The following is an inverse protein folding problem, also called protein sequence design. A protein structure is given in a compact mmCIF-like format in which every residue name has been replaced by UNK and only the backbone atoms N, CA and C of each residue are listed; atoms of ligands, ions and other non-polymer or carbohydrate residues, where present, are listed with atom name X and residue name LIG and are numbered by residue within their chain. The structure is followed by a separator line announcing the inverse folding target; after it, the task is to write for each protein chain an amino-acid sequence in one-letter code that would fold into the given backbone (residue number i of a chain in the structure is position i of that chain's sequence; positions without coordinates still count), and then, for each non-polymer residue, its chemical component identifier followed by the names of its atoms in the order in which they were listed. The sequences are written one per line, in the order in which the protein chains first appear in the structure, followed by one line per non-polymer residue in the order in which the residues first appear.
data_IF_984759535481
#
_entry.id   IF_984759535481
#
_cell.length_a   1.000
_cell.length_b   1.000
_cell.length_c   1.000
_cell.angle_alpha   90.00
_cell.angle_beta   90.00
_cell.angle_gamma   90.00
#
_symmetry.space_group_name_H-M   'P 1'
#
loop_
_entity.id
_entity.type
_entity.pdbx_description
1 polymer ?
2 non-polymer ?
3 water ?
#
# COMPACT_ATOMS: atom_id res chain seq x y z
N UNK A 1 21.14 -11.00 -3.80
CA UNK A 1 20.58 -11.52 -5.08
C UNK A 1 19.07 -11.81 -5.00
N UNK A 2 18.56 -12.50 -6.00
CA UNK A 2 17.14 -12.79 -6.06
C UNK A 2 16.81 -14.26 -6.27
N UNK A 3 15.54 -14.60 -6.09
CA UNK A 3 15.13 -15.97 -6.28
C UNK A 3 13.84 -16.07 -7.05
N UNK A 4 13.92 -16.57 -8.29
CA UNK A 4 12.75 -16.71 -9.14
C UNK A 4 11.74 -17.72 -8.62
N UNK A 5 10.52 -17.60 -9.11
CA UNK A 5 9.44 -18.50 -8.75
C UNK A 5 8.57 -18.68 -10.00
N UNK A 6 8.00 -19.87 -10.15
CA UNK A 6 7.15 -20.16 -11.29
C UNK A 6 5.78 -20.65 -10.83
N UNK A 7 4.72 -20.04 -11.37
CA UNK A 7 3.35 -20.46 -11.02
C UNK A 7 2.84 -21.35 -12.15
N UNK A 8 2.19 -22.44 -11.76
CA UNK A 8 1.69 -23.42 -12.72
C UNK A 8 0.17 -23.50 -12.71
N UNK A 9 -0.43 -23.87 -13.84
CA UNK A 9 -1.87 -23.93 -13.95
C UNK A 9 -2.47 -24.81 -12.86
N UNK A 10 -3.47 -24.27 -12.18
CA UNK A 10 -4.05 -25.01 -11.10
C UNK A 10 -5.50 -25.41 -11.29
N UNK A 11 -5.90 -26.47 -10.60
CA UNK A 11 -7.29 -26.87 -10.64
C UNK A 11 -7.81 -25.93 -9.54
N UNK A 12 -9.12 -25.86 -9.37
CA UNK A 12 -9.68 -24.97 -8.38
C UNK A 12 -8.96 -24.63 -7.09
N UNK A 13 -9.08 -23.37 -6.68
CA UNK A 13 -8.53 -22.90 -5.43
C UNK A 13 -9.74 -23.00 -4.50
N UNK A 14 -9.52 -23.50 -3.30
CA UNK A 14 -10.60 -23.70 -2.38
C UNK A 14 -10.20 -23.59 -0.92
N UNK A 15 -11.01 -22.88 -0.14
CA UNK A 15 -10.71 -22.76 1.27
C UNK A 15 -11.18 -21.45 1.87
N UNK A 16 -10.85 -21.26 3.15
CA UNK A 16 -11.22 -20.04 3.89
C UNK A 16 -9.93 -19.66 4.61
N UNK A 17 -9.51 -18.42 4.44
CA UNK A 17 -8.26 -17.96 5.05
C UNK A 17 -8.38 -16.54 5.59
N UNK A 18 -7.64 -16.25 6.65
CA UNK A 18 -7.63 -14.89 7.19
C UNK A 18 -6.46 -14.20 6.50
N UNK A 19 -6.71 -13.04 5.92
CA UNK A 19 -5.66 -12.28 5.23
C UNK A 19 -4.84 -11.53 6.28
N UNK A 20 -3.53 -11.33 6.03
CA UNK A 20 -2.65 -10.61 6.97
C UNK A 20 -3.11 -9.15 7.15
N UNK A 21 -2.63 -8.51 8.22
CA UNK A 21 -3.01 -7.14 8.52
C UNK A 21 -2.71 -6.10 7.46
N UNK A 22 -3.50 -5.02 7.50
CA UNK A 22 -3.35 -3.92 6.56
C UNK A 22 -2.01 -3.19 6.78
N UNK A 23 -1.22 -3.06 5.72
CA UNK A 23 0.08 -2.40 5.81
C UNK A 23 -0.03 -0.91 6.13
N UNK A 24 -0.92 -0.21 5.43
CA UNK A 24 -1.07 1.22 5.70
C UNK A 24 -1.37 1.50 7.16
N UNK A 25 -2.33 0.77 7.73
CA UNK A 25 -2.70 0.97 9.12
C UNK A 25 -1.58 0.45 10.04
N UNK A 26 -0.91 -0.63 9.66
CA UNK A 26 0.15 -1.16 10.50
C UNK A 26 1.29 -0.15 10.67
N UNK A 27 1.71 0.48 9.58
CA UNK A 27 2.77 1.49 9.65
C UNK A 27 2.35 2.59 10.64
N UNK A 28 1.12 3.07 10.45
CA UNK A 28 0.61 4.16 11.28
C UNK A 28 0.44 3.77 12.74
N UNK A 29 0.16 2.49 12.99
CA UNK A 29 0.01 2.01 14.37
C UNK A 29 1.34 2.11 15.10
N UNK A 30 2.43 1.76 14.41
CA UNK A 30 3.77 1.86 15.01
C UNK A 30 4.16 3.33 15.17
N UNK A 31 3.86 4.14 14.16
CA UNK A 31 4.19 5.56 14.25
C UNK A 31 3.44 6.31 15.37
N UNK A 32 2.11 6.18 15.38
CA UNK A 32 1.30 6.89 16.36
C UNK A 32 1.44 6.28 17.74
N UNK A 33 1.58 4.97 17.80
CA UNK A 33 1.79 4.33 19.09
C UNK A 33 3.14 4.77 19.66
N UNK A 34 4.15 4.93 18.81
CA UNK A 34 5.45 5.34 19.30
C UNK A 34 5.53 6.80 19.70
N UNK A 35 4.69 7.64 19.09
CA UNK A 35 4.67 9.06 19.38
C UNK A 35 3.76 9.46 20.55
N UNK A 36 2.67 8.71 20.74
CA UNK A 36 1.67 9.03 21.75
C UNK A 36 2.11 8.89 23.19
N UNK A 37 1.35 9.49 24.09
CA UNK A 37 1.67 9.40 25.52
C UNK A 37 1.13 8.08 26.03
N UNK A 38 1.97 7.35 26.76
CA UNK A 38 1.50 6.09 27.31
C UNK A 38 1.59 4.88 26.40
N UNK A 39 0.80 3.88 26.74
CA UNK A 39 0.82 2.62 26.03
C UNK A 39 -0.18 2.45 24.90
N UNK A 40 0.29 1.82 23.83
CA UNK A 40 -0.56 1.49 22.72
C UNK A 40 -0.45 -0.04 22.55
N UNK A 41 -1.57 -0.71 22.35
CA UNK A 41 -1.58 -2.17 22.18
C UNK A 41 -2.17 -2.48 20.82
N UNK A 42 -1.45 -3.26 20.03
CA UNK A 42 -1.87 -3.57 18.66
C UNK A 42 -2.07 -5.06 18.39
N UNK A 43 -3.26 -5.43 17.88
CA UNK A 43 -3.51 -6.83 17.51
C UNK A 43 -3.72 -6.88 15.98
N UNK A 44 -3.28 -7.97 15.35
CA UNK A 44 -3.43 -8.12 13.91
C UNK A 44 -2.40 -7.36 13.09
N UNK A 45 -1.32 -6.88 13.71
CA UNK A 45 -0.30 -6.11 12.98
C UNK A 45 0.32 -6.92 11.83
N UNK A 46 0.57 -6.26 10.69
CA UNK A 46 1.24 -6.91 9.56
C UNK A 46 2.71 -6.99 9.96
N UNK A 47 3.31 -8.18 9.93
CA UNK A 47 4.72 -8.25 10.28
C UNK A 47 5.66 -8.36 9.06
N UNK A 48 5.28 -7.73 7.96
CA UNK A 48 6.10 -7.74 6.77
C UNK A 48 7.33 -6.85 6.99
N UNK A 49 8.38 -7.02 6.19
CA UNK A 49 9.60 -6.23 6.39
C UNK A 49 9.40 -4.72 6.44
N UNK A 50 8.53 -4.19 5.58
CA UNK A 50 8.26 -2.76 5.55
C UNK A 50 7.86 -2.21 6.90
N UNK A 51 6.90 -2.90 7.56
CA UNK A 51 6.39 -2.46 8.85
C UNK A 51 7.45 -2.60 9.92
N UNK A 52 8.21 -3.68 9.87
CA UNK A 52 9.28 -3.87 10.82
C UNK A 52 10.27 -2.70 10.72
N UNK A 53 10.54 -2.21 9.51
CA UNK A 53 11.48 -1.10 9.38
C UNK A 53 10.96 0.18 10.02
N UNK A 54 9.66 0.40 9.90
CA UNK A 54 9.08 1.58 10.53
C UNK A 54 9.21 1.42 12.06
N UNK A 55 8.98 0.20 12.56
CA UNK A 55 9.11 -0.02 13.99
C UNK A 55 10.52 0.27 14.49
N UNK A 56 11.53 -0.14 13.72
CA UNK A 56 12.92 0.10 14.12
C UNK A 56 13.24 1.61 14.11
N UNK A 57 12.64 2.34 13.18
CA UNK A 57 12.89 3.78 13.09
C UNK A 57 12.30 4.45 14.33
N UNK A 58 11.12 3.99 14.75
CA UNK A 58 10.49 4.58 15.93
C UNK A 58 11.31 4.24 17.20
N UNK A 59 11.82 3.02 17.27
CA UNK A 59 12.67 2.65 18.41
C UNK A 59 13.92 3.56 18.44
N UNK A 60 14.45 3.86 17.25
CA UNK A 60 15.64 4.70 17.14
C UNK A 60 15.38 6.10 17.69
N UNK A 61 14.11 6.48 17.78
CA UNK A 61 13.77 7.80 18.28
C UNK A 61 13.15 7.78 19.69
N UNK A 62 13.30 6.67 20.41
CA UNK A 62 12.82 6.62 21.78
C UNK A 62 11.61 5.78 22.16
N UNK A 63 10.89 5.25 21.20
CA UNK A 63 9.73 4.43 21.54
C UNK A 63 10.21 3.03 21.92
N UNK A 64 9.52 2.37 22.84
CA UNK A 64 9.89 0.99 23.19
C UNK A 64 8.80 0.15 22.54
N UNK A 65 9.20 -0.84 21.75
CA UNK A 65 8.27 -1.70 21.04
C UNK A 65 8.60 -3.14 21.39
N UNK A 66 7.57 -3.94 21.66
CA UNK A 66 7.80 -5.32 22.01
C UNK A 66 6.56 -6.10 21.63
N UNK A 67 6.72 -7.41 21.48
CA UNK A 67 5.59 -8.26 21.12
C UNK A 67 5.36 -9.26 22.26
N UNK A 68 4.20 -9.17 22.88
CA UNK A 68 3.83 -10.05 23.99
C UNK A 68 2.68 -10.90 23.47
N UNK A 69 2.92 -12.21 23.33
CA UNK A 69 1.88 -13.06 22.79
C UNK A 69 1.60 -12.58 21.38
N UNK A 70 0.34 -12.33 21.04
CA UNK A 70 -0.02 -11.87 19.70
C UNK A 70 -0.23 -10.36 19.65
N UNK A 71 0.16 -9.66 20.70
CA UNK A 71 -0.05 -8.21 20.76
C UNK A 71 1.22 -7.39 20.76
N UNK A 72 1.26 -6.36 19.93
CA UNK A 72 2.43 -5.50 19.96
C UNK A 72 2.08 -4.39 20.97
N UNK A 73 2.99 -4.14 21.90
CA UNK A 73 2.81 -3.13 22.93
C UNK A 73 3.88 -2.07 22.76
N UNK A 74 3.43 -0.82 22.69
CA UNK A 74 4.34 0.28 22.46
C UNK A 74 4.26 1.31 23.58
N UNK A 75 5.42 1.74 24.08
CA UNK A 75 5.43 2.79 25.09
C UNK A 75 5.89 4.02 24.30
N UNK A 76 4.98 4.97 24.13
CA UNK A 76 5.28 6.15 23.32
C UNK A 76 6.01 7.24 24.09
N UNK A 77 6.62 8.15 23.34
CA UNK A 77 7.37 9.24 23.96
C UNK A 77 6.53 10.50 24.24
N UNK A 78 5.30 10.54 23.73
CA UNK A 78 4.44 11.71 23.89
C UNK A 78 4.69 12.66 22.72
N UNK A 79 3.65 13.37 22.27
CA UNK A 79 3.83 14.30 21.17
C UNK A 79 4.89 15.35 21.52
N UNK A 80 5.86 15.53 20.63
CA UNK A 80 6.92 16.48 20.86
C UNK A 80 8.12 15.81 21.52
N UNK A 81 7.97 14.53 21.84
CA UNK A 81 9.03 13.80 22.54
C UNK A 81 10.02 12.93 21.79
N UNK A 82 10.00 12.97 20.46
CA UNK A 82 10.93 12.16 19.70
C UNK A 82 12.37 12.56 19.95
N UNK A 83 13.24 11.56 20.05
CA UNK A 83 14.65 11.78 20.28
C UNK A 83 15.45 11.69 18.99
N UNK A 84 16.53 12.46 18.91
CA UNK A 84 17.39 12.47 17.73
C UNK A 84 17.98 11.07 17.46
N UNK A 85 17.79 10.55 16.24
CA UNK A 85 18.35 9.23 15.97
C UNK A 85 19.86 9.26 15.82
N UNK A 86 20.52 8.22 16.34
CA UNK A 86 21.99 8.12 16.27
C UNK A 86 22.49 7.87 14.84
N UNK A 87 21.71 7.09 14.10
CA UNK A 87 22.14 6.74 12.76
C UNK A 87 21.01 6.96 11.72
N UNK A 88 21.31 6.77 10.43
CA UNK A 88 20.26 6.96 9.43
C UNK A 88 19.10 6.02 9.67
N UNK A 89 17.92 6.48 9.29
CA UNK A 89 16.71 5.68 9.42
C UNK A 89 16.60 4.93 8.09
N UNK A 90 16.71 3.61 8.16
CA UNK A 90 16.68 2.74 6.99
C UNK A 90 15.26 2.19 6.75
N UNK A 91 14.60 2.67 5.71
CA UNK A 91 13.25 2.25 5.41
C UNK A 91 13.14 1.13 4.39
N UNK A 92 14.31 0.61 4.00
CA UNK A 92 14.34 -0.47 3.04
C UNK A 92 13.52 -0.19 1.80
N UNK A 93 12.44 -0.94 1.61
CA UNK A 93 11.60 -0.78 0.42
C UNK A 93 10.35 0.07 0.67
N UNK A 94 10.15 0.48 1.91
CA UNK A 94 8.92 1.16 2.30
C UNK A 94 8.73 2.65 2.04
N UNK A 95 8.08 2.97 0.92
CA UNK A 95 7.82 4.37 0.61
C UNK A 95 7.01 5.01 1.74
N UNK A 96 5.95 4.32 2.16
CA UNK A 96 5.08 4.82 3.23
C UNK A 96 5.84 5.19 4.51
N UNK A 97 6.68 4.28 4.99
CA UNK A 97 7.42 4.58 6.20
C UNK A 97 8.32 5.78 6.00
N UNK A 98 9.00 5.82 4.87
CA UNK A 98 9.92 6.92 4.55
C UNK A 98 9.21 8.25 4.45
N UNK A 99 8.23 8.35 3.54
CA UNK A 99 7.49 9.60 3.36
C UNK A 99 6.86 10.14 4.64
N UNK A 100 6.12 9.29 5.35
CA UNK A 100 5.46 9.74 6.58
C UNK A 100 6.45 10.12 7.67
N UNK A 101 7.53 9.36 7.80
CA UNK A 101 8.49 9.68 8.85
C UNK A 101 9.23 10.99 8.56
N UNK A 102 9.41 11.30 7.27
CA UNK A 102 10.06 12.57 6.92
C UNK A 102 9.23 13.73 7.48
N UNK A 103 7.91 13.64 7.34
CA UNK A 103 7.07 14.70 7.86
C UNK A 103 7.07 14.69 9.36
N UNK A 104 6.96 13.50 9.94
CA UNK A 104 6.94 13.35 11.38
C UNK A 104 8.17 13.94 12.08
N UNK A 105 9.35 13.57 11.62
CA UNK A 105 10.56 14.03 12.28
C UNK A 105 11.27 15.22 11.67
N UNK A 106 10.98 15.53 10.41
CA UNK A 106 11.64 16.67 9.78
C UNK A 106 11.41 17.99 10.48
N UNK A 107 10.30 18.11 11.20
CA UNK A 107 9.98 19.34 11.91
C UNK A 107 10.59 19.41 13.31
N UNK A 108 11.41 18.43 13.68
CA UNK A 108 12.08 18.48 14.96
C UNK A 108 13.45 19.16 14.76
N UNK A 109 13.91 19.85 15.79
CA UNK A 109 15.17 20.58 15.75
C UNK A 109 16.42 19.72 16.00
N UNK A 110 16.56 18.68 15.19
CA UNK A 110 17.73 17.81 15.19
C UNK A 110 17.84 17.22 13.79
N UNK A 111 18.99 16.64 13.47
CA UNK A 111 19.18 16.06 12.14
C UNK A 111 18.61 14.66 12.05
N UNK A 112 18.04 14.33 10.91
CA UNK A 112 17.53 12.99 10.66
C UNK A 112 17.92 12.64 9.22
N UNK A 113 18.47 11.44 9.01
CA UNK A 113 18.85 11.02 7.66
C UNK A 113 17.99 9.83 7.24
N UNK A 114 17.60 9.81 5.96
CA UNK A 114 16.73 8.75 5.46
C UNK A 114 17.42 8.01 4.33
N UNK A 115 17.42 6.68 4.41
CA UNK A 115 18.03 5.85 3.38
C UNK A 115 17.14 4.66 3.09
N UNK A 116 17.42 3.95 2.01
CA UNK A 116 16.58 2.83 1.67
C UNK A 116 17.23 1.97 0.61
N UNK A 117 16.46 1.02 0.06
CA UNK A 117 17.04 0.11 -0.94
C UNK A 117 17.12 0.69 -2.36
N UNK A 118 17.57 -0.09 -3.33
CA UNK A 118 17.72 0.42 -4.70
C UNK A 118 16.41 0.96 -5.29
N UNK A 119 15.29 0.35 -4.89
CA UNK A 119 13.96 0.76 -5.37
C UNK A 119 13.54 2.10 -4.72
N UNK A 120 13.54 2.15 -3.40
CA UNK A 120 13.15 3.36 -2.68
C UNK A 120 14.00 4.58 -3.04
N UNK A 121 15.29 4.33 -3.27
CA UNK A 121 16.24 5.38 -3.60
C UNK A 121 15.99 6.05 -4.95
N UNK A 122 15.19 5.41 -5.80
CA UNK A 122 14.88 6.01 -7.12
C UNK A 122 13.56 6.79 -7.10
N UNK A 123 12.77 6.61 -6.04
CA UNK A 123 11.45 7.25 -5.95
C UNK A 123 11.50 8.72 -5.57
N UNK A 124 10.54 9.52 -6.05
CA UNK A 124 10.49 10.95 -5.76
C UNK A 124 10.11 11.31 -4.33
N UNK A 125 10.88 12.20 -3.72
CA UNK A 125 10.60 12.65 -2.37
C UNK A 125 10.19 14.12 -2.38
N UNK A 126 10.36 14.75 -3.53
CA UNK A 126 10.02 16.17 -3.64
C UNK A 126 8.60 16.49 -3.22
N UNK A 127 7.68 15.57 -3.52
CA UNK A 127 6.26 15.76 -3.19
C UNK A 127 6.04 15.96 -1.69
N UNK A 128 6.94 15.42 -0.88
CA UNK A 128 6.87 15.59 0.56
C UNK A 128 7.88 16.67 1.00
N UNK A 129 9.06 16.68 0.39
CA UNK A 129 10.05 17.67 0.79
C UNK A 129 9.65 19.12 0.51
N UNK A 130 8.88 19.36 -0.56
CA UNK A 130 8.46 20.72 -0.84
C UNK A 130 7.60 21.33 0.26
N UNK A 131 6.54 20.63 0.70
CA UNK A 131 5.79 21.26 1.77
C UNK A 131 6.64 21.42 3.04
N UNK A 132 7.51 20.46 3.33
CA UNK A 132 8.38 20.58 4.53
C UNK A 132 9.28 21.82 4.45
N UNK A 133 9.74 22.16 3.24
CA UNK A 133 10.57 23.36 3.07
C UNK A 133 9.71 24.58 3.43
N UNK A 134 8.44 24.54 3.06
CA UNK A 134 7.55 25.64 3.37
C UNK A 134 7.37 25.79 4.89
N UNK A 135 7.41 24.64 5.58
CA UNK A 135 7.28 24.62 7.03
C UNK A 135 8.57 24.99 7.77
N UNK A 136 9.64 25.24 7.01
CA UNK A 136 10.89 25.65 7.62
C UNK A 136 11.96 24.59 7.77
N UNK A 137 11.71 23.38 7.27
CA UNK A 137 12.67 22.30 7.37
C UNK A 137 13.78 22.51 6.33
N UNK A 138 15.03 22.28 6.74
CA UNK A 138 16.19 22.40 5.84
C UNK A 138 16.43 21.01 5.25
N UNK A 139 16.51 20.98 3.92
CA UNK A 139 16.65 19.71 3.20
C UNK A 139 17.94 19.55 2.42
N UNK A 140 18.60 18.41 2.63
CA UNK A 140 19.80 18.03 1.89
C UNK A 140 19.42 16.72 1.23
N UNK A 141 19.25 16.74 -0.09
CA UNK A 141 18.86 15.54 -0.81
C UNK A 141 19.74 15.32 -2.03
N UNK A 142 19.61 14.16 -2.66
CA UNK A 142 20.35 13.90 -3.88
C UNK A 142 19.56 14.54 -5.03
N UNK A 143 20.22 14.78 -6.15
CA UNK A 143 19.56 15.41 -7.29
C UNK A 143 18.22 14.76 -7.63
N UNK A 144 17.22 15.61 -7.85
CA UNK A 144 15.88 15.15 -8.16
C UNK A 144 15.08 14.91 -6.88
N UNK A 145 15.65 15.36 -5.76
CA UNK A 145 15.06 15.16 -4.43
C UNK A 145 14.87 13.64 -4.19
N UNK A 146 15.98 12.91 -4.26
CA UNK A 146 15.99 11.46 -4.03
C UNK A 146 16.85 11.18 -2.80
N UNK A 147 16.68 9.98 -2.24
CA UNK A 147 17.46 9.56 -1.09
C UNK A 147 18.90 9.34 -1.56
N UNK A 148 19.87 9.45 -0.65
CA UNK A 148 19.71 9.76 0.79
C UNK A 148 19.26 11.21 1.03
N UNK A 149 18.47 11.41 2.08
CA UNK A 149 17.99 12.75 2.43
C UNK A 149 18.28 13.03 3.91
N UNK A 150 18.82 14.22 4.20
CA UNK A 150 19.03 14.61 5.58
C UNK A 150 18.17 15.85 5.82
N UNK A 151 17.36 15.78 6.89
CA UNK A 151 16.48 16.88 7.25
C UNK A 151 16.92 17.50 8.58
N UNK A 152 16.65 18.79 8.74
CA UNK A 152 16.95 19.49 9.98
C UNK A 152 15.81 20.46 10.17
N UNK A 153 15.00 20.21 11.20
CA UNK A 153 13.87 21.08 11.47
C UNK A 153 14.29 22.38 12.12
N UNK A 154 13.46 23.42 12.00
CA UNK A 154 13.72 24.73 12.58
C UNK A 154 13.33 24.67 14.07
N UNK A 155 13.73 25.67 14.84
CA UNK A 155 13.36 25.68 16.25
C UNK A 155 11.84 25.72 16.36
N UNK A 156 11.21 26.53 15.51
CA UNK A 156 9.75 26.67 15.49
C UNK A 156 9.22 26.52 14.05
N UNK A 157 8.59 25.37 13.75
CA UNK A 157 8.05 25.13 12.40
C UNK A 157 6.90 26.08 12.08
N UNK A 158 6.67 26.29 10.79
CA UNK A 158 5.62 27.18 10.30
C UNK A 158 4.43 26.34 9.80
N UNK A 159 3.22 26.57 10.36
CA UNK A 159 2.11 25.77 9.86
C UNK A 159 1.68 26.28 8.48
N UNK A 160 1.28 25.37 7.60
CA UNK A 160 0.89 25.75 6.25
C UNK A 160 -0.49 25.20 5.86
N UNK A 161 -1.02 25.72 4.76
CA UNK A 161 -2.27 25.23 4.19
C UNK A 161 -1.74 24.69 2.87
N UNK A 162 -1.79 23.38 2.71
CA UNK A 162 -1.24 22.78 1.51
C UNK A 162 -2.24 22.00 0.68
N UNK A 163 -2.35 22.39 -0.59
CA UNK A 163 -3.26 21.71 -1.52
C UNK A 163 -2.42 20.63 -2.20
N UNK A 164 -2.71 19.36 -1.93
CA UNK A 164 -1.92 18.27 -2.50
C UNK A 164 -2.16 18.20 -4.01
N UNK A 165 -1.08 18.40 -4.81
CA UNK A 165 -1.16 18.39 -6.27
C UNK A 165 -1.50 17.08 -6.99
N UNK A 166 -1.26 15.94 -6.35
CA UNK A 166 -1.60 14.65 -6.95
C UNK A 166 -2.37 13.85 -5.90
N UNK A 167 -3.06 12.78 -6.30
CA UNK A 167 -3.85 12.01 -5.35
C UNK A 167 -3.03 11.06 -4.48
N UNK A 168 -2.20 11.65 -3.63
CA UNK A 168 -1.31 10.92 -2.74
C UNK A 168 -1.66 11.00 -1.25
N UNK A 169 -1.97 9.84 -0.68
CA UNK A 169 -2.29 9.76 0.74
C UNK A 169 -1.01 9.95 1.52
N UNK A 170 0.12 9.55 0.93
CA UNK A 170 1.39 9.72 1.65
C UNK A 170 1.77 11.18 1.83
N UNK A 171 1.52 12.01 0.81
CA UNK A 171 1.85 13.43 0.95
C UNK A 171 0.92 14.08 1.98
N UNK A 172 -0.36 13.77 1.87
CA UNK A 172 -1.33 14.29 2.82
C UNK A 172 -0.90 13.90 4.23
N UNK A 173 -0.51 12.64 4.37
CA UNK A 173 -0.11 12.09 5.66
C UNK A 173 1.16 12.77 6.22
N UNK A 174 2.16 12.95 5.36
CA UNK A 174 3.40 13.60 5.80
C UNK A 174 3.14 15.00 6.31
N UNK A 175 2.32 15.79 5.62
CA UNK A 175 2.05 17.16 6.07
C UNK A 175 1.29 17.16 7.41
N UNK A 176 0.33 16.26 7.57
CA UNK A 176 -0.41 16.19 8.84
C UNK A 176 0.54 15.76 9.96
N UNK A 177 1.41 14.78 9.70
CA UNK A 177 2.32 14.36 10.77
C UNK A 177 3.29 15.51 11.13
N UNK A 178 3.69 16.29 10.13
CA UNK A 178 4.58 17.43 10.40
C UNK A 178 3.82 18.41 11.29
N UNK A 179 2.53 18.51 11.00
CA UNK A 179 1.69 19.41 11.77
C UNK A 179 1.60 19.10 13.25
N UNK A 180 1.84 17.84 13.64
CA UNK A 180 1.75 17.45 15.05
C UNK A 180 2.74 18.19 15.94
N UNK A 181 3.89 18.56 15.39
CA UNK A 181 4.88 19.25 16.20
C UNK A 181 5.05 20.69 15.77
N UNK A 182 4.01 21.23 15.11
CA UNK A 182 4.05 22.61 14.63
C UNK A 182 2.96 23.42 15.33
N UNK A 183 3.33 24.59 15.87
CA UNK A 183 2.31 25.39 16.54
C UNK A 183 1.39 26.04 15.53
N UNK A 184 0.08 26.02 15.83
CA UNK A 184 -0.88 26.63 14.92
C UNK A 184 -1.73 25.57 14.24
N UNK A 185 -2.43 25.98 13.19
CA UNK A 185 -3.28 25.04 12.47
C UNK A 185 -2.68 24.67 11.13
N UNK A 186 -2.48 23.38 10.93
CA UNK A 186 -1.97 22.89 9.66
C UNK A 186 -3.19 22.40 8.89
N UNK A 187 -3.30 22.80 7.63
CA UNK A 187 -4.44 22.40 6.82
C UNK A 187 -3.98 21.72 5.54
N UNK A 188 -4.60 20.59 5.23
CA UNK A 188 -4.31 19.87 4.00
C UNK A 188 -5.62 19.84 3.21
N UNK A 189 -5.54 20.26 1.95
CA UNK A 189 -6.70 20.26 1.06
C UNK A 189 -6.44 19.17 0.03
N UNK A 190 -7.37 18.24 -0.05
CA UNK A 190 -7.30 17.10 -0.94
C UNK A 190 -8.44 17.22 -1.95
N UNK A 191 -8.14 17.54 -3.23
CA UNK A 191 -9.24 17.66 -4.20
C UNK A 191 -9.98 16.36 -4.50
N UNK A 192 -9.26 15.24 -4.44
CA UNK A 192 -9.86 13.92 -4.66
C UNK A 192 -9.43 13.09 -3.45
N UNK A 193 -10.39 12.42 -2.84
CA UNK A 193 -10.10 11.65 -1.63
C UNK A 193 -9.12 10.51 -1.84
N UNK A 194 -8.21 10.34 -0.88
CA UNK A 194 -7.24 9.25 -0.90
C UNK A 194 -7.44 8.49 0.42
N UNK A 195 -6.83 7.31 0.58
CA UNK A 195 -7.02 6.55 1.81
C UNK A 195 -6.83 7.47 3.01
N UNK A 196 -7.77 7.35 3.96
CA UNK A 196 -7.83 8.23 5.12
C UNK A 196 -7.44 7.66 6.48
N UNK A 197 -6.55 6.68 6.48
CA UNK A 197 -6.10 6.09 7.71
C UNK A 197 -5.44 7.11 8.66
N UNK A 198 -4.70 8.07 8.13
CA UNK A 198 -4.03 9.03 8.98
C UNK A 198 -5.07 9.86 9.75
N UNK A 199 -6.04 10.38 9.01
CA UNK A 199 -7.07 11.20 9.64
C UNK A 199 -7.86 10.45 10.70
N UNK A 200 -8.35 9.26 10.34
CA UNK A 200 -9.14 8.46 11.27
C UNK A 200 -8.37 8.04 12.51
N UNK A 201 -7.13 7.62 12.32
CA UNK A 201 -6.32 7.18 13.45
C UNK A 201 -5.91 8.34 14.35
N UNK A 202 -5.52 9.48 13.77
CA UNK A 202 -5.16 10.60 14.63
C UNK A 202 -6.36 11.05 15.46
N UNK A 203 -7.56 11.04 14.87
CA UNK A 203 -8.72 11.40 15.67
C UNK A 203 -8.88 10.39 16.81
N UNK A 204 -8.61 9.12 16.52
CA UNK A 204 -8.72 8.08 17.53
C UNK A 204 -7.70 8.21 18.64
N UNK A 205 -6.54 8.82 18.33
CA UNK A 205 -5.51 9.06 19.35
C UNK A 205 -5.74 10.39 20.09
N UNK A 206 -6.86 11.05 19.78
CA UNK A 206 -7.21 12.28 20.45
C UNK A 206 -6.80 13.60 19.82
N UNK A 207 -6.27 13.55 18.60
CA UNK A 207 -5.85 14.79 17.94
C UNK A 207 -7.06 15.66 17.63
N UNK A 208 -6.88 16.98 17.68
CA UNK A 208 -7.96 17.89 17.33
C UNK A 208 -7.80 18.04 15.82
N UNK A 209 -8.37 17.08 15.10
CA UNK A 209 -8.30 17.01 13.64
C UNK A 209 -9.72 16.90 13.10
N UNK A 210 -10.07 17.75 12.15
CA UNK A 210 -11.42 17.71 11.59
C UNK A 210 -11.31 17.52 10.08
N UNK A 211 -12.35 16.92 9.49
CA UNK A 211 -12.40 16.74 8.03
C UNK A 211 -13.74 17.32 7.58
N UNK A 212 -13.68 18.23 6.62
CA UNK A 212 -14.90 18.83 6.09
C UNK A 212 -14.89 18.54 4.60
N UNK A 213 -15.99 18.01 4.07
CA UNK A 213 -16.04 17.71 2.65
C UNK A 213 -17.07 18.60 1.99
N UNK A 214 -16.62 19.34 0.99
CA UNK A 214 -17.51 20.22 0.23
C UNK A 214 -18.43 19.32 -0.62
N UNK A 215 -19.58 19.84 -1.05
CA UNK A 215 -20.48 19.05 -1.87
C UNK A 215 -19.77 18.61 -3.16
N UNK A 216 -18.73 19.35 -3.59
CA UNK A 216 -18.00 18.97 -4.80
C UNK A 216 -16.91 17.93 -4.55
N UNK A 217 -16.84 17.40 -3.33
CA UNK A 217 -15.86 16.37 -3.02
C UNK A 217 -14.54 16.81 -2.40
N UNK A 218 -14.19 18.09 -2.53
CA UNK A 218 -12.93 18.56 -1.96
C UNK A 218 -12.91 18.41 -0.43
N UNK A 219 -11.81 17.85 0.08
CA UNK A 219 -11.65 17.66 1.52
C UNK A 219 -10.71 18.69 2.12
N UNK A 220 -11.13 19.29 3.24
CA UNK A 220 -10.33 20.29 3.96
C UNK A 220 -10.09 19.64 5.32
N UNK A 221 -8.84 19.27 5.56
CA UNK A 221 -8.44 18.56 6.78
C UNK A 221 -7.63 19.52 7.64
N UNK A 222 -8.14 19.83 8.84
CA UNK A 222 -7.47 20.76 9.74
C UNK A 222 -6.94 20.04 10.97
N UNK A 223 -5.71 20.37 11.35
CA UNK A 223 -5.08 19.76 12.53
C UNK A 223 -4.46 20.83 13.42
N UNK A 224 -4.80 20.79 14.70
CA UNK A 224 -4.22 21.73 15.65
C UNK A 224 -2.94 21.07 16.14
N UNK A 225 -1.83 21.78 15.99
CA UNK A 225 -0.54 21.24 16.37
C UNK A 225 -0.17 21.25 17.83
N UNK A 226 0.81 20.42 18.15
CA UNK A 226 1.35 20.30 19.51
C UNK A 226 0.31 19.91 20.56
N UNK A 227 -0.67 19.14 20.15
CA UNK A 227 -1.68 18.68 21.10
C UNK A 227 -1.36 17.28 21.61
N UNK A 228 -1.97 16.91 22.72
CA UNK A 228 -1.70 15.60 23.27
C UNK A 228 -2.27 14.45 22.43
N UNK A 229 -1.51 13.36 22.39
CA UNK A 229 -1.93 12.14 21.73
C UNK A 229 -1.89 11.09 22.85
N UNK A 230 -2.92 10.27 22.91
CA UNK A 230 -3.04 9.26 23.96
C UNK A 230 -2.99 7.85 23.37
N UNK A 231 -2.16 6.98 23.96
CA UNK A 231 -2.04 5.60 23.51
C UNK A 231 -3.38 4.92 23.38
N UNK A 232 -3.50 4.03 22.39
CA UNK A 232 -4.77 3.39 22.13
C UNK A 232 -4.67 1.90 21.92
N UNK A 233 -5.81 1.24 22.02
CA UNK A 233 -5.89 -0.18 21.73
C UNK A 233 -6.29 -0.17 20.26
N UNK A 234 -5.51 -0.85 19.43
CA UNK A 234 -5.78 -0.89 18.00
C UNK A 234 -5.96 -2.33 17.54
N UNK A 235 -6.95 -2.57 16.70
CA UNK A 235 -7.20 -3.88 16.12
C UNK A 235 -7.11 -3.64 14.63
N UNK A 236 -6.03 -4.14 14.03
CA UNK A 236 -5.77 -3.96 12.61
C UNK A 236 -6.59 -4.86 11.68
N UNK A 237 -7.31 -4.27 10.71
CA UNK A 237 -8.13 -5.07 9.80
C UNK A 237 -7.25 -5.73 8.71
N UNK A 238 -7.81 -6.73 8.02
CA UNK A 238 -7.08 -7.42 6.97
C UNK A 238 -6.79 -6.49 5.80
N UNK A 239 -5.62 -6.66 5.20
CA UNK A 239 -5.18 -5.84 4.09
C UNK A 239 -5.99 -6.09 2.79
N UNK A 240 -6.69 -5.07 2.27
CA UNK A 240 -7.47 -5.25 1.05
C UNK A 240 -6.60 -5.35 -0.20
N UNK A 241 -5.38 -4.82 -0.15
CA UNK A 241 -4.46 -4.92 -1.29
C UNK A 241 -3.91 -6.36 -1.34
N UNK A 242 -3.64 -6.95 -0.18
CA UNK A 242 -3.12 -8.33 -0.17
C UNK A 242 -4.26 -9.28 -0.56
N UNK A 243 -5.48 -8.96 -0.10
CA UNK A 243 -6.66 -9.77 -0.41
C UNK A 243 -6.87 -9.91 -1.92
N UNK A 244 -6.49 -8.87 -2.64
CA UNK A 244 -6.67 -8.86 -4.08
C UNK A 244 -6.04 -10.03 -4.82
N UNK A 245 -4.94 -10.57 -4.30
CA UNK A 245 -4.26 -11.68 -4.98
C UNK A 245 -5.05 -12.99 -4.87
N UNK A 246 -5.42 -13.42 -3.65
CA UNK A 246 -6.18 -14.67 -3.68
C UNK A 246 -7.59 -14.45 -4.27
N UNK A 247 -8.14 -13.24 -4.09
CA UNK A 247 -9.46 -12.92 -4.65
C UNK A 247 -9.48 -13.03 -6.17
N UNK A 248 -8.53 -12.40 -6.85
CA UNK A 248 -8.52 -12.48 -8.31
C UNK A 248 -8.19 -13.90 -8.76
N UNK A 249 -7.32 -14.58 -8.03
CA UNK A 249 -6.97 -15.93 -8.39
C UNK A 249 -8.22 -16.83 -8.36
N UNK A 250 -9.05 -16.66 -7.34
CA UNK A 250 -10.26 -17.47 -7.21
C UNK A 250 -11.25 -17.10 -8.32
N UNK A 251 -11.26 -15.86 -8.77
CA UNK A 251 -12.16 -15.51 -9.86
C UNK A 251 -11.71 -16.14 -11.18
N UNK A 252 -10.40 -16.19 -11.39
CA UNK A 252 -9.85 -16.69 -12.66
C UNK A 252 -9.67 -18.19 -12.78
N UNK A 253 -9.32 -18.85 -11.69
CA UNK A 253 -9.08 -20.30 -11.72
C UNK A 253 -10.42 -21.03 -11.66
N UNK A 254 -10.76 -21.81 -12.70
CA UNK A 254 -12.03 -22.53 -12.73
C UNK A 254 -12.14 -23.50 -11.56
N UNK A 255 -13.37 -23.73 -11.08
CA UNK A 255 -13.59 -24.64 -9.96
C UNK A 255 -13.15 -24.09 -8.62
N UNK A 256 -13.14 -22.76 -8.49
CA UNK A 256 -12.69 -22.12 -7.26
C UNK A 256 -13.78 -21.53 -6.37
N UNK A 257 -13.52 -21.59 -5.06
CA UNK A 257 -14.45 -21.06 -4.06
C UNK A 257 -13.59 -20.72 -2.84
N UNK A 258 -13.22 -19.45 -2.72
CA UNK A 258 -12.34 -19.00 -1.64
C UNK A 258 -12.97 -17.89 -0.81
N UNK A 259 -12.88 -18.04 0.51
CA UNK A 259 -13.40 -17.03 1.42
C UNK A 259 -12.24 -16.39 2.17
N UNK A 260 -12.17 -15.06 2.10
CA UNK A 260 -11.11 -14.31 2.78
C UNK A 260 -11.76 -13.60 3.94
N UNK A 261 -11.23 -13.83 5.14
CA UNK A 261 -11.81 -13.27 6.34
C UNK A 261 -11.19 -11.95 6.82
N UNK A 262 -12.05 -11.14 7.43
CA UNK A 262 -11.67 -9.89 8.07
C UNK A 262 -11.01 -8.86 7.14
N UNK A 263 -11.63 -8.64 5.98
CA UNK A 263 -11.06 -7.71 5.01
C UNK A 263 -11.54 -6.27 5.20
N UNK A 264 -10.59 -5.34 5.26
CA UNK A 264 -10.89 -3.91 5.37
C UNK A 264 -11.73 -3.51 4.14
N UNK A 265 -12.85 -2.84 4.38
CA UNK A 265 -13.76 -2.42 3.32
C UNK A 265 -13.94 -0.90 3.19
N UNK A 266 -13.01 -0.14 3.77
CA UNK A 266 -13.02 1.33 3.70
C UNK A 266 -13.08 1.59 2.19
N UNK A 267 -14.05 2.39 1.72
CA UNK A 267 -14.15 2.62 0.27
C UNK A 267 -12.96 3.26 -0.44
N UNK A 268 -12.03 3.86 0.28
CA UNK A 268 -10.85 4.41 -0.37
C UNK A 268 -9.91 3.25 -0.74
N UNK A 269 -10.30 2.04 -0.36
CA UNK A 269 -9.46 0.87 -0.63
C UNK A 269 -10.14 -0.21 -1.46
N UNK A 270 -11.39 0.00 -1.84
CA UNK A 270 -12.11 -1.05 -2.58
C UNK A 270 -12.41 -0.85 -4.06
N UNK A 271 -11.66 0.02 -4.74
CA UNK A 271 -11.92 0.22 -6.17
C UNK A 271 -11.79 -1.05 -7.01
N UNK A 272 -10.88 -1.95 -6.67
CA UNK A 272 -10.72 -3.17 -7.44
C UNK A 272 -11.98 -4.04 -7.35
N UNK A 273 -12.50 -4.20 -6.13
CA UNK A 273 -13.70 -5.03 -5.97
C UNK A 273 -14.86 -4.47 -6.80
N UNK A 274 -15.03 -3.16 -6.75
CA UNK A 274 -16.10 -2.52 -7.51
C UNK A 274 -15.87 -2.78 -9.00
N UNK A 275 -14.63 -2.58 -9.45
CA UNK A 275 -14.31 -2.80 -10.86
C UNK A 275 -14.53 -4.26 -11.30
N UNK A 276 -14.05 -5.20 -10.51
CA UNK A 276 -14.23 -6.62 -10.85
C UNK A 276 -15.72 -6.97 -10.89
N UNK A 277 -16.51 -6.39 -9.98
CA UNK A 277 -17.95 -6.66 -9.98
C UNK A 277 -18.57 -6.17 -11.31
N UNK A 278 -18.12 -5.01 -11.79
CA UNK A 278 -18.65 -4.50 -13.05
C UNK A 278 -18.26 -5.40 -14.21
N UNK A 279 -17.16 -6.13 -14.04
CA UNK A 279 -16.67 -7.07 -15.05
C UNK A 279 -17.40 -8.41 -14.95
N UNK A 280 -18.25 -8.55 -13.95
CA UNK A 280 -19.00 -9.79 -13.83
C UNK A 280 -18.53 -10.72 -12.71
N UNK A 281 -17.66 -10.23 -11.84
CA UNK A 281 -17.14 -11.08 -10.76
C UNK A 281 -18.17 -11.45 -9.70
N UNK A 282 -18.05 -12.68 -9.22
CA UNK A 282 -18.93 -13.22 -8.19
C UNK A 282 -18.19 -13.06 -6.85
N UNK A 283 -18.41 -11.91 -6.22
CA UNK A 283 -17.78 -11.59 -4.95
C UNK A 283 -18.91 -11.29 -3.97
N UNK A 284 -19.06 -12.11 -2.94
CA UNK A 284 -20.12 -11.90 -1.96
C UNK A 284 -19.54 -11.26 -0.70
N UNK A 285 -20.15 -10.15 -0.28
CA UNK A 285 -19.72 -9.43 0.92
C UNK A 285 -20.56 -9.98 2.06
N UNK A 286 -19.89 -10.65 3.00
CA UNK A 286 -20.54 -11.30 4.13
C UNK A 286 -20.28 -10.65 5.49
N UNK A 287 -21.33 -10.55 6.29
CA UNK A 287 -21.22 -10.01 7.65
C UNK A 287 -20.48 -8.67 7.78
N UNK A 288 -20.90 -7.66 7.00
CA UNK A 288 -20.20 -6.37 7.10
C UNK A 288 -20.35 -5.87 8.55
N UNK A 289 -19.24 -5.44 9.13
CA UNK A 289 -19.26 -5.03 10.52
C UNK A 289 -18.23 -3.98 10.83
N UNK A 290 -18.25 -3.49 12.07
CA UNK A 290 -17.29 -2.48 12.50
C UNK A 290 -16.32 -3.20 13.43
N UNK A 291 -15.02 -3.09 13.14
CA UNK A 291 -13.98 -3.74 13.93
C UNK A 291 -12.80 -2.76 14.05
N UNK A 292 -12.31 -2.56 15.27
CA UNK A 292 -11.21 -1.62 15.45
C UNK A 292 -11.47 -0.26 14.82
N UNK A 293 -12.75 0.13 14.78
CA UNK A 293 -13.08 1.44 14.21
C UNK A 293 -13.13 1.50 12.69
N UNK A 294 -12.95 0.34 12.04
CA UNK A 294 -12.99 0.29 10.57
C UNK A 294 -14.04 -0.67 10.04
N UNK A 295 -14.47 -0.43 8.81
CA UNK A 295 -15.44 -1.31 8.18
C UNK A 295 -14.70 -2.54 7.70
N UNK A 296 -15.23 -3.72 8.04
CA UNK A 296 -14.63 -4.97 7.56
C UNK A 296 -15.76 -5.90 7.18
N UNK A 297 -15.41 -6.90 6.39
CA UNK A 297 -16.34 -7.94 5.96
C UNK A 297 -15.52 -9.15 5.52
N UNK A 298 -16.21 -10.27 5.34
CA UNK A 298 -15.55 -11.46 4.83
C UNK A 298 -16.02 -11.50 3.37
N UNK A 299 -15.18 -12.00 2.47
CA UNK A 299 -15.51 -12.02 1.05
C UNK A 299 -15.45 -13.42 0.51
N UNK A 300 -16.57 -13.90 -0.02
CA UNK A 300 -16.59 -15.24 -0.62
C UNK A 300 -16.49 -15.02 -2.12
N UNK A 301 -15.43 -15.59 -2.70
CA UNK A 301 -15.12 -15.42 -4.11
C UNK A 301 -15.18 -16.74 -4.89
N UNK A 302 -15.93 -16.73 -5.98
CA UNK A 302 -16.07 -17.92 -6.82
C UNK A 302 -15.72 -17.63 -8.30
N UNK A 303 -15.21 -18.65 -8.98
CA UNK A 303 -14.84 -18.57 -10.39
C UNK A 303 -15.90 -17.82 -11.19
N UNK A 304 -15.45 -16.87 -12.01
CA UNK A 304 -16.36 -16.06 -12.78
C UNK A 304 -15.85 -15.83 -14.20
N UNK A 305 -16.77 -15.57 -15.12
CA UNK A 305 -16.36 -15.26 -16.48
C UNK A 305 -16.37 -13.73 -16.44
N UNK A 306 -15.30 -13.09 -16.93
CA UNK A 306 -15.22 -11.64 -16.90
C UNK A 306 -15.24 -10.99 -18.29
N UNK A 307 -15.75 -9.76 -18.34
CA UNK A 307 -15.80 -8.97 -19.57
C UNK A 307 -15.06 -7.66 -19.31
N UNK A 308 -14.29 -7.21 -20.28
CA UNK A 308 -13.55 -5.96 -20.11
C UNK A 308 -14.46 -4.77 -19.87
N UNK A 309 -13.95 -3.76 -19.15
CA UNK A 309 -14.70 -2.55 -18.86
C UNK A 309 -13.78 -1.35 -18.93
N UNK A 310 -14.36 -0.16 -18.88
CA UNK A 310 -13.62 1.09 -18.88
C UNK A 310 -13.50 1.51 -17.42
N UNK A 311 -12.27 1.76 -16.96
CA UNK A 311 -12.03 2.16 -15.57
C UNK A 311 -11.62 3.65 -15.57
N UNK A 312 -12.53 4.53 -15.12
CA UNK A 312 -12.35 6.00 -15.07
C UNK A 312 -11.19 6.50 -14.22
N UNK A 313 -10.59 7.61 -14.65
CA UNK A 313 -9.44 8.16 -13.96
C UNK A 313 -9.75 8.54 -12.50
N UNK A 314 -10.99 8.89 -12.21
CA UNK A 314 -11.31 9.26 -10.83
C UNK A 314 -11.46 8.11 -9.84
N UNK A 315 -11.43 6.87 -10.33
CA UNK A 315 -11.51 5.73 -9.43
C UNK A 315 -10.10 5.30 -9.04
N UNK A 316 -9.11 5.84 -9.74
CA UNK A 316 -7.72 5.44 -9.50
C UNK A 316 -7.22 5.45 -8.06
N UNK A 317 -7.38 6.57 -7.34
CA UNK A 317 -6.92 6.67 -5.95
C UNK A 317 -7.40 5.55 -5.04
N UNK A 318 -8.59 5.04 -5.33
CA UNK A 318 -9.20 3.98 -4.52
C UNK A 318 -8.74 2.56 -4.84
N UNK A 319 -7.81 2.42 -5.79
CA UNK A 319 -7.34 1.10 -6.18
C UNK A 319 -5.97 1.21 -6.85
N UNK A 320 -5.25 2.30 -6.56
CA UNK A 320 -3.97 2.54 -7.22
C UNK A 320 -2.99 1.37 -7.18
N UNK A 321 -2.93 0.67 -6.05
CA UNK A 321 -2.02 -0.46 -5.92
C UNK A 321 -2.54 -1.78 -6.51
N UNK A 322 -3.81 -1.79 -6.90
CA UNK A 322 -4.39 -2.98 -7.51
C UNK A 322 -4.42 -2.96 -9.04
N UNK A 323 -3.83 -1.95 -9.68
CA UNK A 323 -3.83 -1.97 -11.15
C UNK A 323 -3.05 -3.16 -11.71
N UNK A 324 -1.95 -3.57 -11.08
CA UNK A 324 -1.21 -4.72 -11.60
C UNK A 324 -2.07 -6.00 -11.62
N UNK A 325 -2.73 -6.30 -10.50
CA UNK A 325 -3.54 -7.51 -10.45
C UNK A 325 -4.81 -7.38 -11.32
N UNK A 326 -5.32 -6.16 -11.46
CA UNK A 326 -6.49 -5.94 -12.33
C UNK A 326 -6.08 -6.20 -13.78
N UNK A 327 -4.88 -5.77 -14.16
CA UNK A 327 -4.38 -6.00 -15.53
C UNK A 327 -4.29 -7.49 -15.84
N UNK A 328 -3.92 -8.28 -14.82
CA UNK A 328 -3.87 -9.73 -14.99
C UNK A 328 -5.29 -10.27 -15.17
N UNK A 329 -6.25 -9.81 -14.36
CA UNK A 329 -7.64 -10.28 -14.52
C UNK A 329 -8.14 -9.93 -15.93
N UNK A 330 -7.80 -8.74 -16.39
CA UNK A 330 -8.22 -8.28 -17.73
C UNK A 330 -7.65 -9.17 -18.84
N UNK A 331 -6.49 -9.77 -18.61
CA UNK A 331 -5.88 -10.62 -19.61
C UNK A 331 -6.71 -11.86 -19.89
N UNK A 332 -7.68 -12.13 -19.02
CA UNK A 332 -8.55 -13.30 -19.18
C UNK A 332 -10.01 -12.92 -19.37
N UNK A 333 -10.27 -11.63 -19.56
CA UNK A 333 -11.62 -11.15 -19.73
C UNK A 333 -11.98 -11.02 -21.20
N UNK A 334 -13.28 -11.10 -21.49
CA UNK A 334 -13.73 -10.97 -22.87
C UNK A 334 -13.70 -9.50 -23.28
N UNK A 335 -12.95 -9.19 -24.34
CA UNK A 335 -12.89 -7.81 -24.79
C UNK A 335 -11.76 -6.99 -24.19
N UNK A 336 -11.88 -5.69 -24.33
CA UNK A 336 -10.86 -4.76 -23.86
C UNK A 336 -11.18 -4.08 -22.53
N UNK A 337 -10.16 -3.98 -21.68
CA UNK A 337 -10.29 -3.27 -20.40
C UNK A 337 -9.41 -2.04 -20.63
N UNK A 338 -9.96 -0.85 -20.39
CA UNK A 338 -9.22 0.39 -20.60
C UNK A 338 -9.08 1.14 -19.27
N UNK A 339 -7.83 1.44 -18.90
CA UNK A 339 -7.55 2.13 -17.64
C UNK A 339 -6.71 3.38 -17.89
N UNK A 340 -7.20 4.55 -17.49
CA UNK A 340 -6.43 5.79 -17.68
C UNK A 340 -6.14 6.43 -16.31
N UNK A 341 -5.51 7.60 -16.32
CA UNK A 341 -5.17 8.29 -15.09
C UNK A 341 -4.16 7.50 -14.28
N UNK A 342 -3.23 6.87 -14.96
CA UNK A 342 -2.25 6.03 -14.30
C UNK A 342 -0.86 6.62 -14.08
N UNK A 343 -0.70 7.94 -14.24
CA UNK A 343 0.62 8.54 -14.07
C UNK A 343 1.31 8.14 -12.76
N UNK A 344 0.54 8.02 -11.68
CA UNK A 344 1.13 7.68 -10.39
C UNK A 344 1.78 6.31 -10.31
N UNK A 345 1.37 5.40 -11.17
CA UNK A 345 1.96 4.07 -11.19
C UNK A 345 3.45 4.12 -11.54
N UNK A 346 3.87 5.17 -12.26
CA UNK A 346 5.26 5.22 -12.69
C UNK A 346 6.27 5.55 -11.61
N UNK A 347 5.79 5.98 -10.44
CA UNK A 347 6.68 6.33 -9.34
C UNK A 347 6.53 5.45 -8.09
N UNK A 348 6.05 4.21 -8.27
CA UNK A 348 5.88 3.30 -7.15
C UNK A 348 7.16 2.47 -6.92
N UNK A 349 7.04 1.34 -6.22
CA UNK A 349 8.21 0.50 -5.95
C UNK A 349 8.99 0.26 -7.25
N UNK A 350 8.26 0.21 -8.35
CA UNK A 350 8.83 0.10 -9.70
C UNK A 350 7.90 0.99 -10.49
N UNK A 351 8.24 1.25 -11.77
CA UNK A 351 7.29 1.99 -12.60
C UNK A 351 6.33 0.83 -12.92
N UNK A 352 5.19 0.78 -12.22
CA UNK A 352 4.25 -0.31 -12.40
C UNK A 352 3.55 -0.43 -13.75
N UNK A 353 3.38 0.69 -14.43
CA UNK A 353 2.74 0.70 -15.74
C UNK A 353 3.65 -0.03 -16.74
N UNK A 354 4.93 0.36 -16.76
CA UNK A 354 5.89 -0.27 -17.65
C UNK A 354 6.12 -1.72 -17.27
N UNK A 355 6.23 -2.01 -15.96
CA UNK A 355 6.48 -3.38 -15.51
C UNK A 355 5.31 -4.30 -15.82
N UNK A 356 4.09 -3.81 -15.65
CA UNK A 356 2.90 -4.61 -15.97
C UNK A 356 2.81 -4.84 -17.48
N UNK A 357 2.98 -3.76 -18.26
CA UNK A 357 2.90 -3.91 -19.71
C UNK A 357 3.95 -4.90 -20.25
N UNK A 358 5.19 -4.79 -19.77
CA UNK A 358 6.23 -5.70 -20.27
C UNK A 358 5.97 -7.15 -19.83
N UNK A 359 5.48 -7.32 -18.62
CA UNK A 359 5.22 -8.67 -18.13
C UNK A 359 4.08 -9.31 -18.89
N UNK A 360 3.05 -8.53 -19.19
CA UNK A 360 1.92 -9.05 -19.95
C UNK A 360 2.37 -9.47 -21.34
N UNK A 361 3.13 -8.61 -21.99
CA UNK A 361 3.62 -8.91 -23.33
C UNK A 361 4.52 -10.16 -23.34
N UNK A 362 5.38 -10.28 -22.33
CA UNK A 362 6.28 -11.43 -22.21
C UNK A 362 5.44 -12.72 -22.11
N UNK A 363 4.24 -12.58 -21.55
CA UNK A 363 3.34 -13.70 -21.37
C UNK A 363 2.18 -13.78 -22.38
N UNK A 364 2.47 -13.26 -23.59
CA UNK A 364 1.56 -13.33 -24.71
C UNK A 364 0.30 -12.52 -24.75
N UNK A 365 0.19 -11.55 -23.85
CA UNK A 365 -1.01 -10.73 -23.79
C UNK A 365 -0.97 -9.53 -24.75
N UNK A 366 -2.09 -9.28 -25.40
CA UNK A 366 -2.23 -8.14 -26.30
C UNK A 366 -2.61 -6.94 -25.43
N UNK A 367 -1.73 -5.94 -25.38
CA UNK A 367 -2.01 -4.74 -24.60
C UNK A 367 -1.28 -3.53 -25.21
N UNK A 368 -1.77 -2.34 -24.88
CA UNK A 368 -1.16 -1.12 -25.37
C UNK A 368 -0.87 -0.23 -24.17
N UNK A 369 0.40 0.11 -23.98
CA UNK A 369 0.83 0.97 -22.88
C UNK A 369 0.88 2.42 -23.37
N UNK A 370 0.15 3.31 -22.71
CA UNK A 370 0.18 4.72 -23.06
C UNK A 370 0.99 5.44 -21.98
N UNK A 371 1.26 6.73 -22.16
CA UNK A 371 2.02 7.46 -21.15
C UNK A 371 1.35 7.38 -19.78
N UNK A 372 0.02 7.42 -19.77
CA UNK A 372 -0.72 7.37 -18.52
C UNK A 372 -1.91 6.44 -18.60
N UNK A 373 -1.79 5.38 -19.38
CA UNK A 373 -2.91 4.45 -19.52
C UNK A 373 -2.49 3.07 -19.95
N UNK A 374 -3.44 2.14 -19.87
CA UNK A 374 -3.18 0.78 -20.30
C UNK A 374 -4.46 0.16 -20.83
N UNK A 375 -4.36 -0.49 -21.99
CA UNK A 375 -5.51 -1.17 -22.58
C UNK A 375 -5.08 -2.61 -22.63
N UNK A 376 -5.95 -3.52 -22.20
CA UNK A 376 -5.64 -4.94 -22.22
C UNK A 376 -6.80 -5.68 -22.88
N UNK A 377 -6.46 -6.57 -23.83
CA UNK A 377 -7.48 -7.38 -24.47
C UNK A 377 -7.24 -8.80 -23.96
N UNK A 378 -8.29 -9.46 -23.48
CA UNK A 378 -8.09 -10.77 -22.91
C UNK A 378 -8.38 -11.97 -23.80
N UNK A 379 -8.01 -13.12 -23.27
CA UNK A 379 -8.20 -14.42 -23.90
C UNK A 379 -8.78 -15.26 -22.75
N UNK A 380 -10.11 -15.30 -22.62
CA UNK A 380 -10.75 -16.07 -21.56
C UNK A 380 -10.25 -17.47 -21.28
N UNK A 381 -9.96 -18.23 -22.32
CA UNK A 381 -9.52 -19.60 -22.07
C UNK A 381 -8.06 -19.72 -21.66
N UNK A 382 -7.33 -18.62 -21.68
CA UNK A 382 -5.91 -18.64 -21.30
C UNK A 382 -4.97 -19.27 -22.33
N UNK A 383 -5.50 -19.74 -23.45
CA UNK A 383 -4.65 -20.37 -24.46
C UNK A 383 -3.63 -19.39 -25.04
N UNK A 384 -2.40 -19.85 -25.19
CA UNK A 384 -1.35 -19.00 -25.71
C UNK A 384 -0.80 -17.97 -24.71
N UNK A 385 -1.31 -17.98 -23.48
CA UNK A 385 -0.82 -17.03 -22.47
C UNK A 385 0.21 -17.70 -21.58
N UNK A 386 1.02 -16.90 -20.90
CA UNK A 386 2.09 -17.44 -20.07
C UNK A 386 3.34 -17.50 -20.92
N UNK A 387 4.36 -18.20 -20.45
CA UNK A 387 5.58 -18.29 -21.23
C UNK A 387 6.14 -19.70 -21.17
N UNK A 388 5.94 -20.45 -22.24
CA UNK A 388 6.42 -21.83 -22.30
C UNK A 388 7.94 -21.96 -22.16
N UNK A 389 8.69 -20.95 -22.63
CA UNK A 389 10.14 -21.03 -22.56
C UNK A 389 10.66 -20.78 -21.14
N UNK A 390 9.78 -20.35 -20.24
CA UNK A 390 10.18 -20.11 -18.87
C UNK A 390 10.88 -18.76 -18.66
N UNK A 391 10.70 -17.85 -19.59
CA UNK A 391 11.31 -16.51 -19.47
C UNK A 391 10.67 -15.84 -18.25
N UNK A 392 11.50 -15.12 -17.49
CA UNK A 392 11.04 -14.47 -16.26
C UNK A 392 10.62 -13.00 -16.39
N UNK A 393 9.50 -12.68 -15.74
CA UNK A 393 8.97 -11.33 -15.69
C UNK A 393 9.93 -10.50 -14.82
N UNK A 394 10.32 -9.32 -15.31
CA UNK A 394 11.19 -8.45 -14.54
C UNK A 394 10.31 -7.74 -13.48
N UNK A 395 10.59 -8.00 -12.20
CA UNK A 395 9.82 -7.44 -11.10
C UNK A 395 10.29 -6.06 -10.67
N UNK A 396 11.52 -5.70 -11.04
CA UNK A 396 12.07 -4.40 -10.66
C UNK A 396 11.88 -4.13 -9.17
N UNK A 397 12.20 -5.14 -8.36
CA UNK A 397 12.11 -5.08 -6.89
C UNK A 397 10.75 -4.68 -6.37
N UNK A 398 9.70 -4.96 -7.14
CA UNK A 398 8.35 -4.58 -6.77
C UNK A 398 7.55 -5.82 -6.48
N UNK A 399 7.31 -6.06 -5.20
CA UNK A 399 6.57 -7.25 -4.78
C UNK A 399 5.15 -7.38 -5.36
N UNK A 400 4.51 -6.28 -5.76
CA UNK A 400 3.19 -6.42 -6.35
C UNK A 400 3.28 -6.94 -7.77
N UNK A 401 4.39 -6.65 -8.46
CA UNK A 401 4.56 -7.20 -9.82
C UNK A 401 4.79 -8.71 -9.64
N UNK A 402 5.64 -9.10 -8.69
CA UNK A 402 5.88 -10.52 -8.46
C UNK A 402 4.58 -11.28 -8.11
N UNK A 403 3.79 -10.77 -7.18
CA UNK A 403 2.58 -11.48 -6.83
C UNK A 403 1.53 -11.51 -7.97
N UNK A 404 1.41 -10.41 -8.72
CA UNK A 404 0.44 -10.38 -9.80
C UNK A 404 0.75 -11.42 -10.87
N UNK A 405 2.01 -11.51 -11.28
CA UNK A 405 2.31 -12.48 -12.30
C UNK A 405 2.32 -13.91 -11.82
N UNK A 406 2.55 -14.13 -10.53
CA UNK A 406 2.45 -15.49 -10.03
C UNK A 406 0.96 -15.89 -10.09
N UNK A 407 0.06 -14.95 -9.82
CA UNK A 407 -1.37 -15.29 -9.92
C UNK A 407 -1.71 -15.64 -11.39
N UNK A 408 -1.16 -14.88 -12.33
CA UNK A 408 -1.41 -15.16 -13.74
C UNK A 408 -1.06 -16.60 -14.13
N UNK A 409 0.06 -17.11 -13.62
CA UNK A 409 0.50 -18.45 -13.95
C UNK A 409 -0.41 -19.57 -13.46
N UNK A 410 -1.29 -19.24 -12.53
CA UNK A 410 -2.21 -20.25 -12.02
C UNK A 410 -3.36 -20.42 -13.01
N UNK A 411 -3.43 -19.52 -13.97
CA UNK A 411 -4.52 -19.50 -14.95
C UNK A 411 -4.14 -19.73 -16.41
N UNK A 412 -2.97 -19.22 -16.81
CA UNK A 412 -2.53 -19.35 -18.19
C UNK A 412 -2.17 -20.76 -18.63
N UNK A 413 -2.30 -21.00 -19.94
CA UNK A 413 -1.97 -22.31 -20.48
C UNK A 413 -0.52 -22.67 -20.14
N UNK A 414 0.37 -21.69 -20.26
CA UNK A 414 1.80 -21.90 -19.97
C UNK A 414 2.16 -21.25 -18.64
N UNK A 415 3.14 -21.81 -17.93
CA UNK A 415 3.56 -21.26 -16.63
C UNK A 415 4.04 -19.83 -16.74
N UNK A 416 3.96 -19.10 -15.63
CA UNK A 416 4.48 -17.74 -15.59
C UNK A 416 5.59 -17.74 -14.54
N UNK A 417 6.73 -17.17 -14.92
CA UNK A 417 7.88 -17.10 -14.04
C UNK A 417 8.21 -15.64 -13.73
N UNK A 418 8.54 -15.35 -12.48
CA UNK A 418 8.95 -14.00 -12.08
C UNK A 418 10.44 -14.08 -11.69
N UNK A 419 11.21 -13.04 -11.96
CA UNK A 419 12.64 -13.13 -11.65
C UNK A 419 12.99 -13.07 -10.18
N UNK A 420 12.03 -12.67 -9.35
CA UNK A 420 12.32 -12.55 -7.93
C UNK A 420 11.06 -12.59 -7.05
N UNK A 421 11.09 -13.43 -6.02
CA UNK A 421 9.98 -13.54 -5.07
C UNK A 421 10.42 -13.04 -3.69
N UNK A 422 11.68 -12.65 -3.55
CA UNK A 422 12.19 -12.21 -2.24
C UNK A 422 11.56 -10.94 -1.67
N UNK A 423 10.98 -10.08 -2.51
CA UNK A 423 10.40 -8.85 -1.99
C UNK A 423 8.95 -9.01 -1.53
N UNK A 424 8.36 -10.17 -1.80
CA UNK A 424 6.98 -10.39 -1.40
C UNK A 424 6.80 -10.25 0.11
N UNK A 425 7.82 -10.63 0.88
CA UNK A 425 7.74 -10.51 2.34
C UNK A 425 7.73 -9.06 2.84
N UNK A 426 7.90 -8.07 1.97
CA UNK A 426 7.83 -6.70 2.43
C UNK A 426 6.42 -6.36 2.95
N UNK A 427 5.38 -6.97 2.36
CA UNK A 427 3.99 -6.72 2.77
C UNK A 427 3.11 -7.98 2.90
N UNK A 428 3.60 -9.13 2.46
CA UNK A 428 2.77 -10.33 2.47
C UNK A 428 3.66 -11.57 2.60
N UNK A 429 4.37 -11.68 3.73
CA UNK A 429 5.25 -12.84 3.90
C UNK A 429 4.49 -14.18 3.87
N UNK A 430 3.21 -14.13 4.18
CA UNK A 430 2.36 -15.31 4.21
C UNK A 430 1.91 -15.76 2.80
N UNK A 431 2.19 -14.95 1.78
CA UNK A 431 1.73 -15.23 0.41
C UNK A 431 1.92 -16.66 -0.11
N UNK A 432 3.14 -17.17 -0.08
CA UNK A 432 3.36 -18.53 -0.59
C UNK A 432 2.55 -19.58 0.16
N UNK A 433 2.62 -19.56 1.50
CA UNK A 433 1.85 -20.52 2.30
C UNK A 433 0.37 -20.35 2.08
N UNK A 434 -0.11 -19.11 2.11
CA UNK A 434 -1.54 -18.87 1.94
C UNK A 434 -2.05 -19.40 0.59
N UNK A 435 -1.34 -19.09 -0.49
CA UNK A 435 -1.76 -19.54 -1.80
C UNK A 435 -1.65 -21.07 -1.93
N UNK A 436 -0.59 -21.65 -1.37
CA UNK A 436 -0.43 -23.10 -1.44
C UNK A 436 -1.57 -23.79 -0.70
N UNK A 437 -1.99 -23.20 0.41
CA UNK A 437 -3.06 -23.78 1.19
C UNK A 437 -4.36 -23.87 0.43
N UNK A 438 -4.57 -22.89 -0.46
CA UNK A 438 -5.79 -22.89 -1.26
C UNK A 438 -5.66 -23.86 -2.44
N UNK A 439 -4.46 -24.38 -2.64
CA UNK A 439 -4.25 -25.31 -3.75
C UNK A 439 -3.36 -24.84 -4.89
N UNK A 440 -2.87 -23.60 -4.80
CA UNK A 440 -2.02 -23.06 -5.84
C UNK A 440 -0.69 -23.79 -5.94
N UNK A 441 -0.19 -23.95 -7.17
CA UNK A 441 1.09 -24.60 -7.39
C UNK A 441 2.10 -23.53 -7.79
N UNK A 442 2.94 -23.14 -6.85
CA UNK A 442 3.97 -22.14 -7.10
C UNK A 442 5.28 -22.73 -6.59
N UNK A 443 6.24 -22.86 -7.50
CA UNK A 443 7.54 -23.45 -7.19
C UNK A 443 8.58 -22.36 -7.06
N UNK A 444 9.20 -22.30 -5.89
CA UNK A 444 10.21 -21.31 -5.63
C UNK A 444 11.56 -21.92 -5.98
N UNK A 445 12.39 -21.14 -6.65
CA UNK A 445 13.73 -21.59 -7.04
C UNK A 445 14.54 -22.01 -5.81
X LIG B 1 0.01 4.39 1.03
X LIG B 1 -0.49 5.37 0.07
X LIG B 1 -0.33 5.07 -1.43
X LIG B 1 -0.09 3.55 -1.76
X LIG B 1 1.07 3.00 -0.94
X LIG B 1 0.65 3.09 0.61
X LIG B 1 -0.09 4.71 2.51
X LIG B 1 0.82 5.87 -2.07
X LIG B 1 0.13 3.51 -3.19
X LIG B 1 1.31 1.63 -1.28
X LIG B 1 -0.07 5.88 2.81
X LIG B 1 -0.16 3.77 3.30
X LIG B 1 0.58 7.35 -2.68
X LIG B 1 0.38 8.33 -1.50
X LIG B 1 -0.66 7.17 -3.60
X LIG B 1 1.94 7.66 -3.29
X LIG B 1 2.57 1.15 -1.86
X LIG B 1 3.07 1.90 -3.14
X LIG B 1 2.35 -0.31 -2.07
X LIG B 1 2.31 -0.94 -0.94
X LIG B 1 2.26 -0.84 -3.18
X LIG B 1 4.85 1.52 -0.29
X LIG B 1 5.59 2.39 -1.23
X LIG B 1 5.22 0.06 -0.46
X LIG B 1 5.10 2.02 1.15
X LIG B 1 3.21 1.61 -0.61
X LIG B 1 3.25 3.17 -2.86
X LIG B 1 4.17 1.33 -3.52
#
# INVERSE_FOLDING_TARGET
SSRPATARKSSGLSGTVRIPGDKSISHRSFMFGGLASGETRITGLLEGEDVINTGKAMQAMGARIRKEGDTWIIDGVGNGGLLAPEAPLDFGNAGTGCRLTMGLVGVYDFDSTFIGDASLTKRPMGRVLNPLREMGVQVKSEDGDRLPVTLRGPKTPTPITYRVPMASAQVKSAVLLAGLNTPGITTVIEPIMTRDHTEKMLQGFGANLTVETDADGVRTIRLEGRGKLTGQVIDVPGDPSSTAFPLVAALLVPGSDVTILNVLMNPTRTGLILTLQEMGADIEVINPRLAGGEDVADLRVRSSTLKGVTVPEDRAPSMIDEYPILAVAAAFAEGATVMNGLEELRVKESDRLSAVANGLKLNGVDCDEGETSLVVRGRPDGKGLGNASGAAVATHLDHRIAMSFLVMGLVSENPVTVDDATMIATSFPEFMDLMAGLGAKIELS
GG9 C1 C2 C3 C4 C5 C6 C7 O1 O2 O3 O4 O5 P1 O6 O7 O8 C8 C9 C10 O9 O10 P2 O11 O12 O13 O14 F1 F2
#
